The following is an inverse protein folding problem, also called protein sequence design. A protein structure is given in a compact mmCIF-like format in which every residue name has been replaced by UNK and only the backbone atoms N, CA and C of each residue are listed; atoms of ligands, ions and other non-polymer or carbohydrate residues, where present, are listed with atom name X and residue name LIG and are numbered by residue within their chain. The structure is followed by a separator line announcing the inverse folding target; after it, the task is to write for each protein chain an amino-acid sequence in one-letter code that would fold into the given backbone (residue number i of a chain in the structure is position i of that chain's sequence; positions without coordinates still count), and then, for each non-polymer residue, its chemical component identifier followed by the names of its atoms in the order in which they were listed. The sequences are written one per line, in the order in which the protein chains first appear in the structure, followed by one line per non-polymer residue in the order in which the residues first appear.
data_IF_380186234668
#
_entry.id   IF_380186234668
#
_cell.length_a   1.000
_cell.length_b   1.000
_cell.length_c   1.000
_cell.angle_alpha   90.00
_cell.angle_beta   90.00
_cell.angle_gamma   90.00
#
_symmetry.space_group_name_H-M   'P 1'
#
loop_
_entity.id
_entity.type
_entity.pdbx_description
1 polymer ?
#
# COMPACT_ATOMS: atom_id res chain seq x y z
N UNK A 1 12.06 23.57 6.39
CA UNK A 1 12.90 23.19 4.92
C UNK A 1 11.74 23.98 4.27
N UNK A 2 12.12 25.06 3.20
CA UNK A 2 10.96 25.34 2.43
C UNK A 2 10.82 24.70 1.43
N UNK A 3 9.60 24.22 1.88
CA UNK A 3 8.91 23.57 0.38
C UNK A 3 8.02 24.24 -0.20
N UNK A 4 8.75 24.90 -1.27
CA UNK A 4 8.14 25.88 -2.14
C UNK A 4 8.51 25.95 -3.70
N UNK A 5 9.62 24.83 -4.25
CA UNK A 5 9.77 25.02 -5.27
C UNK A 5 9.81 23.53 -6.10
N UNK A 6 8.63 22.80 -6.13
CA UNK A 6 8.87 21.36 -7.15
C UNK A 6 7.62 21.54 -7.60
N UNK A 7 7.68 20.72 -9.00
CA UNK A 7 7.08 20.32 -10.02
C UNK A 7 6.96 18.70 -9.44
N UNK A 8 5.48 18.21 -9.50
CA UNK A 8 5.01 16.83 -9.37
C UNK A 8 4.69 16.55 -10.99
N UNK A 9 5.02 15.12 -10.93
CA UNK A 9 5.68 14.53 -12.24
C UNK A 9 4.47 13.57 -12.32
N UNK A 10 3.29 12.72 -12.29
CA UNK A 10 2.34 11.59 -12.49
C UNK A 10 2.14 11.12 -13.22
N UNK A 11 3.18 9.98 -12.97
CA UNK A 11 3.31 9.53 -14.16
C UNK A 11 2.86 8.37 -14.17
N UNK A 12 2.42 7.66 -12.57
CA UNK A 12 1.64 6.48 -12.33
C UNK A 12 2.08 5.25 -13.04
N UNK A 13 3.44 4.88 -13.11
CA UNK A 13 3.94 3.82 -14.47
C UNK A 13 4.05 2.84 -13.24
N UNK A 14 4.29 1.18 -13.73
CA UNK A 14 4.50 0.15 -12.73
C UNK A 14 5.94 -0.48 -12.85
N UNK A 15 6.74 0.51 -11.70
CA UNK A 15 8.25 0.87 -11.91
C UNK A 15 8.44 -1.03 -10.95
N UNK A 16 9.88 -2.15 -11.40
CA UNK A 16 10.09 -2.99 -11.12
C UNK A 16 11.33 -2.63 -10.57
N UNK A 17 10.98 -2.85 -8.90
CA UNK A 17 12.64 -2.13 -8.24
C UNK A 17 13.72 -3.47 -8.38
N UNK A 18 14.83 -3.72 -7.82
CA UNK A 18 16.00 -4.45 -7.76
C UNK A 18 15.24 -5.70 -7.23
N UNK A 19 14.62 -5.54 -6.10
CA UNK A 19 14.52 -6.43 -5.41
C UNK A 19 12.64 -7.22 -5.92
N UNK A 20 12.40 -6.75 -7.02
CA UNK A 20 11.38 -7.39 -7.54
C UNK A 20 10.11 -6.67 -7.14
N UNK A 21 9.99 -5.58 -6.45
CA UNK A 21 8.45 -4.93 -6.21
C UNK A 21 8.22 -4.53 -6.97
N UNK A 22 7.01 -4.84 -7.69
CA UNK A 22 5.79 -3.80 -8.29
C UNK A 22 5.43 -2.50 -7.77
N UNK A 23 5.93 -1.78 -8.30
CA UNK A 23 5.00 -0.34 -7.59
C UNK A 23 4.94 0.86 -8.51
N UNK A 24 3.31 0.67 -8.36
CA UNK A 24 3.11 2.17 -8.86
C UNK A 24 3.66 3.66 -8.50
N UNK A 25 4.31 3.83 -9.34
CA UNK A 25 5.70 5.16 -8.83
C UNK A 25 5.34 6.23 -9.69
N UNK A 26 5.65 7.30 -9.18
CA UNK A 26 5.36 8.66 -9.62
C UNK A 26 6.15 9.80 -9.19
N UNK A 27 7.22 10.87 -9.80
CA UNK A 27 8.23 11.76 -9.88
C UNK A 27 7.99 12.79 -9.14
N UNK A 28 8.93 13.70 -8.94
CA UNK A 28 9.29 15.19 -8.55
C UNK A 28 10.38 15.39 -8.63
N UNK A 29 10.49 17.11 -9.01
CA UNK A 29 11.93 17.66 -9.39
C UNK A 29 11.63 18.83 -8.78
N UNK A 30 12.88 19.44 -8.59
CA UNK A 30 12.81 21.02 -8.11
C UNK A 30 13.70 21.83 -9.50
N UNK A 31 14.28 20.92 -10.64
CA UNK A 31 14.57 21.37 -11.78
C UNK A 31 13.76 22.27 -12.65
N UNK A 32 11.87 21.75 -12.65
CA UNK A 32 11.21 22.34 -13.27
C UNK A 32 10.07 23.14 -12.77
N UNK A 33 9.80 24.62 -13.58
CA UNK A 33 9.55 25.68 -12.32
C UNK A 33 7.54 25.58 -11.96
N UNK A 34 7.31 24.65 -13.13
CA UNK A 34 5.82 24.17 -13.21
C UNK A 34 5.56 23.50 -11.29
N UNK A 35 4.53 24.12 -11.18
CA UNK A 35 3.77 22.46 -9.96
C UNK A 35 3.29 21.14 -10.92
N UNK A 36 2.60 21.17 -11.47
CA UNK A 36 2.22 20.21 -12.05
C UNK A 36 2.88 19.93 -13.78
N UNK A 37 3.68 18.76 -14.20
CA UNK A 37 3.72 18.58 -15.46
C UNK A 37 3.67 16.95 -16.13
N UNK A 38 3.03 16.68 -16.60
CA UNK A 38 2.38 15.41 -17.47
C UNK A 38 3.89 15.07 -18.07
N UNK A 39 4.15 13.85 -17.94
CA UNK A 39 5.28 13.16 -19.01
C UNK A 39 4.88 11.82 -19.54
N UNK A 40 3.84 11.79 -20.84
CA UNK A 40 3.64 10.95 -21.12
C UNK A 40 4.86 9.87 -22.12
N UNK A 41 5.64 10.71 -22.33
CA UNK A 41 6.85 9.77 -23.08
C UNK A 41 7.96 8.81 -21.92
N UNK A 42 7.70 9.97 -20.99
CA UNK A 42 8.63 8.63 -19.77
C UNK A 42 8.08 7.94 -19.29
N UNK A 43 5.87 8.18 -19.23
CA UNK A 43 5.22 6.27 -19.09
C UNK A 43 5.41 5.60 -19.86
N UNK A 44 5.22 5.95 -21.23
CA UNK A 44 5.44 4.78 -22.75
C UNK A 44 6.70 3.76 -21.99
N UNK A 45 7.94 5.33 -21.84
CA UNK A 45 9.22 4.46 -22.27
C UNK A 45 9.52 3.45 -20.28
N UNK A 46 8.71 3.74 -19.66
CA UNK A 46 9.10 3.35 -18.23
C UNK A 46 8.44 2.02 -18.49
N UNK A 47 6.86 1.61 -19.16
CA UNK A 47 6.32 0.46 -19.31
C UNK A 47 6.80 -0.20 -20.29
N UNK A 48 6.82 0.36 -21.02
CA UNK A 48 7.89 -0.86 -22.12
C UNK A 48 9.36 -1.11 -21.60
N UNK A 49 10.46 -0.54 -20.67
CA UNK A 49 11.56 -1.02 -19.79
C UNK A 49 10.76 -2.34 -19.16
N UNK A 50 9.77 -2.11 -18.15
CA UNK A 50 9.50 -2.99 -17.08
C UNK A 50 8.90 -3.77 -17.57
N UNK A 51 8.44 -3.93 -18.80
CA UNK A 51 7.69 -4.81 -19.35
C UNK A 51 8.34 -6.24 -19.96
N UNK A 52 9.65 -5.87 -20.01
CA UNK A 52 10.98 -6.40 -20.92
C UNK A 52 11.53 -6.99 -19.65
N UNK A 53 11.05 -6.32 -18.18
CA UNK A 53 11.98 -7.66 -17.22
C UNK A 53 11.32 -8.68 -16.83
N UNK A 54 11.43 -9.83 -16.84
CA UNK A 54 11.43 -10.93 -16.69
C UNK A 54 11.63 -11.28 -15.54
N UNK A 55 11.85 -10.69 -14.46
CA UNK A 55 11.62 -11.04 -12.88
C UNK A 55 10.07 -11.15 -11.96
N UNK A 56 9.73 -11.82 -12.44
CA UNK A 56 8.25 -12.28 -11.53
C UNK A 56 9.22 -12.65 -10.27
N UNK A 57 9.38 -12.24 -9.20
CA UNK A 57 9.84 -12.85 -8.00
C UNK A 57 9.01 -13.07 -7.31
N UNK A 58 8.47 -14.51 -6.37
CA UNK A 58 7.85 -14.21 -5.25
C UNK A 58 8.32 -13.33 -3.93
N UNK A 59 7.45 -12.29 -3.68
CA UNK A 59 8.05 -11.14 -2.84
C UNK A 59 7.28 -12.16 -1.55
N UNK A 60 8.02 -12.02 -0.56
CA UNK A 60 6.99 -12.32 0.85
C UNK A 60 6.02 -11.23 1.31
N UNK A 61 4.42 -11.45 1.38
CA UNK A 61 3.57 -10.67 1.63
C UNK A 61 3.61 -10.10 3.09
N UNK A 62 3.92 -8.88 3.18
CA UNK A 62 4.10 -8.07 4.83
C UNK A 62 2.91 -7.83 5.15
N UNK A 63 2.50 -8.48 6.38
CA UNK A 63 1.24 -7.72 7.23
C UNK A 63 2.20 -7.02 8.31
N UNK A 64 1.35 -6.00 8.54
CA UNK A 64 1.79 -4.60 9.77
C UNK A 64 0.85 -4.47 10.54
N UNK A 65 1.44 -3.69 11.70
CA UNK A 65 -0.08 -3.66 12.78
C UNK A 65 -1.12 -2.78 12.62
N UNK A 66 -1.72 -3.01 13.72
CA UNK A 66 -3.15 -1.70 12.87
C UNK A 66 -2.70 0.07 13.12
N UNK A 67 -1.49 -0.26 13.81
CA UNK A 67 -1.12 1.17 13.94
C UNK A 67 -0.48 1.93 13.08
N UNK A 68 -0.43 0.84 11.70
CA UNK A 68 0.73 1.21 10.56
C UNK A 68 -0.07 1.76 9.48
N UNK A 69 -0.20 2.73 8.80
CA UNK A 69 -0.88 2.85 7.57
C UNK A 69 0.16 2.87 6.97
N UNK A 70 -0.02 2.57 5.12
CA UNK A 70 0.81 2.67 3.89
C UNK A 70 0.07 3.25 2.91
N UNK A 71 0.60 3.94 2.08
CA UNK A 71 -0.14 4.03 0.55
C UNK A 71 -0.70 2.95 -0.07
N UNK A 72 -0.62 1.78 0.20
CA UNK A 72 -1.37 0.20 -0.10
C UNK A 72 -2.75 -0.08 0.53
N UNK A 73 -2.85 0.58 1.99
CA UNK A 73 -4.08 0.30 2.56
C UNK A 73 -4.85 1.67 2.14
N UNK A 74 -3.83 2.35 1.74
CA UNK A 74 -5.30 3.74 1.19
C UNK A 74 -5.42 3.42 -0.06
N UNK A 75 -4.89 2.71 -0.61
CA UNK A 75 -4.86 2.17 -2.72
C UNK A 75 -6.81 1.42 -2.20
N UNK A 76 -6.21 0.53 -1.27
CA UNK A 76 -7.19 -0.43 -1.29
C UNK A 76 -8.29 -0.01 -0.74
N UNK A 77 -8.39 1.20 0.19
CA UNK A 77 -9.85 1.37 1.02
C UNK A 77 -10.18 2.13 -0.26
N UNK A 78 -9.84 2.86 -0.71
CA UNK A 78 -10.36 3.76 -2.04
C UNK A 78 -10.54 3.27 -3.27
N UNK A 79 -10.13 1.68 -3.61
CA UNK A 79 -10.59 1.05 -4.80
C UNK A 79 -11.83 0.32 -4.24
N UNK A 80 -11.73 0.24 -2.94
CA UNK A 80 -13.43 -0.37 -2.20
C UNK A 80 -14.65 0.67 -1.75
N UNK A 81 -14.30 1.78 -1.89
CA UNK A 81 -14.94 2.84 -2.57
C UNK A 81 -15.61 3.13 -1.00
N UNK A 82 -14.41 3.28 0.39
CA UNK A 82 -14.34 3.97 1.55
C UNK A 82 -13.81 5.25 1.83
N UNK A 83 -14.12 6.18 1.82
CA UNK A 83 -13.67 7.34 2.32
C UNK A 83 -13.14 7.23 3.74
N UNK A 84 -11.96 7.07 3.81
CA UNK A 84 -11.49 6.80 5.44
C UNK A 84 -10.30 8.08 5.22
N UNK A 85 -10.45 8.86 6.19
CA UNK A 85 -9.35 10.07 6.56
C UNK A 85 -9.10 10.15 7.75
N UNK A 86 -7.58 10.65 8.16
CA UNK A 86 -6.60 10.82 9.13
C UNK A 86 -6.60 12.18 9.69
N UNK A 87 -7.14 12.42 11.27
CA UNK A 87 -6.13 13.66 11.16
C UNK A 87 -5.23 13.86 11.39
N UNK A 88 -4.20 15.39 11.41
CA UNK A 88 -2.96 15.58 11.47
C UNK A 88 -2.03 15.04 12.70
N UNK A 89 -2.62 15.61 13.55
CA UNK A 89 -2.71 15.27 15.00
C UNK A 89 -2.95 13.82 15.31
N UNK A 90 -2.97 12.42 14.52
CA UNK A 90 -3.83 11.40 14.83
C UNK A 90 -2.70 10.87 14.04
N UNK A 91 -1.64 11.05 13.37
CA UNK A 91 -0.68 10.43 12.95
C UNK A 91 0.61 11.18 12.38
N UNK A 92 1.95 10.18 12.36
CA UNK A 92 3.00 10.39 12.19
C UNK A 92 3.49 10.21 11.38
N UNK A 93 4.80 10.97 10.58
CA UNK A 93 4.93 10.00 9.35
C UNK A 93 6.24 9.17 9.93
N UNK A 94 7.04 8.09 8.99
CA UNK A 94 7.61 7.48 9.20
C UNK A 94 7.95 6.71 8.12
N UNK A 95 9.55 6.72 7.86
CA UNK A 95 10.22 6.10 6.50
C UNK A 95 9.97 4.20 7.13
N UNK A 96 10.35 4.01 8.35
CA UNK A 96 10.71 2.48 8.41
C UNK A 96 9.92 1.86 10.01
N UNK A 97 9.82 0.90 10.40
CA UNK A 97 9.59 0.73 11.75
C UNK A 97 11.15 0.26 12.33
N UNK A 98 11.18 0.18 13.32
CA UNK A 98 12.13 -0.04 13.97
C UNK A 98 12.75 -1.67 13.97
N UNK A 99 11.74 -2.39 14.25
CA UNK A 99 12.10 -4.00 13.11
C UNK A 99 12.33 -4.28 12.39
N UNK A 100 12.49 -3.65 11.28
CA UNK A 100 13.27 -3.43 9.73
C UNK A 100 14.70 -3.06 9.95
N UNK A 101 14.66 -2.04 10.98
CA UNK A 101 16.27 -1.40 10.82
C UNK A 101 17.64 -2.79 10.67
N UNK A 102 17.18 -3.90 11.16
CA UNK A 102 18.25 -4.90 11.09
C UNK A 102 18.06 -6.05 10.00
N UNK A 103 16.95 -5.50 9.07
CA UNK A 103 16.60 -5.80 8.14
C UNK A 103 17.18 -5.39 6.63
N UNK A 104 17.32 -3.78 7.19
CA UNK A 104 17.82 -2.79 5.81
C UNK A 104 16.38 -2.17 5.01
N UNK A 105 15.16 -2.61 5.69
CA UNK A 105 14.23 -2.81 4.71
C UNK A 105 13.60 -1.08 5.02
N UNK A 106 12.63 -0.98 4.53
CA UNK A 106 12.06 0.28 4.91
C UNK A 106 10.32 0.27 4.06
N UNK A 107 9.42 1.10 4.85
CA UNK A 107 8.23 1.32 4.01
C UNK A 107 8.21 1.87 2.55
N UNK A 108 7.40 1.32 1.42
CA UNK A 108 8.01 2.01 -0.31
C UNK A 108 6.84 3.26 0.24
N UNK A 109 7.44 4.01 0.01
CA UNK A 109 6.66 5.68 0.01
C UNK A 109 6.74 6.28 1.56
N UNK A 110 7.24 5.48 2.37
CA UNK A 110 7.34 5.70 3.73
C UNK A 110 5.62 5.26 4.34
N UNK A 111 4.92 5.25 5.53
CA UNK A 111 4.18 5.15 6.30
C UNK A 111 3.80 6.47 7.26
N UNK A 112 2.56 6.20 8.28
CA UNK A 112 1.75 6.79 9.33
C UNK A 112 1.97 5.59 9.88
N UNK A 113 2.39 5.96 11.37
CA UNK A 113 2.50 5.46 12.67
C UNK A 113 1.15 6.66 13.75
N UNK A 114 -0.05 5.77 13.54
CA UNK A 114 -1.77 6.18 13.94
C UNK A 114 -1.48 6.23 15.80
N UNK A 115 -1.94 7.13 16.06
CA UNK A 115 -2.77 7.22 17.38
C UNK A 115 -3.58 5.94 17.36
N UNK A 116 -3.84 5.28 18.75
CA UNK A 116 -4.71 4.10 19.33
C UNK A 116 -6.19 4.06 18.38
N UNK A 117 -6.77 5.55 18.75
CA UNK A 117 -8.27 5.83 18.04
C UNK A 117 -8.69 5.80 16.72
N UNK A 118 -7.31 6.00 16.06
CA UNK A 118 -7.10 6.59 14.89
C UNK A 118 -6.77 4.73 13.77
N UNK A 119 -5.97 4.10 14.58
CA UNK A 119 -6.20 2.19 14.43
C UNK A 119 -7.12 1.42 14.08
N UNK A 120 -7.60 2.12 15.34
CA UNK A 120 -9.72 1.48 15.63
C UNK A 120 -10.14 1.81 14.32
N UNK A 121 -10.61 3.28 14.40
CA UNK A 121 -11.00 3.73 12.98
C UNK A 121 -10.67 3.28 11.81
N UNK A 122 -9.44 2.77 11.75
CA UNK A 122 -8.57 2.16 10.23
C UNK A 122 -9.73 1.20 10.25
N UNK A 123 -9.22 0.23 11.70
CA UNK A 123 -10.03 -1.47 11.68
C UNK A 123 -11.47 -1.45 11.06
N UNK A 124 -12.15 -0.31 11.40
CA UNK A 124 -13.23 -0.48 11.24
C UNK A 124 -13.81 0.03 9.79
N UNK A 125 -12.95 0.80 9.10
CA UNK A 125 -12.84 0.58 7.95
C UNK A 125 -12.33 -0.38 7.06
N UNK A 126 -11.69 -1.16 7.49
CA UNK A 126 -10.97 -2.39 6.58
C UNK A 126 -12.05 -3.56 7.01
N UNK A 127 -13.13 -3.43 7.78
CA UNK A 127 -13.85 -4.04 7.64
C UNK A 127 -15.50 -4.16 6.76
N UNK A 128 -15.50 -2.69 6.89
CA UNK A 128 -15.98 -2.70 5.44
C UNK A 128 -15.64 -3.12 3.94
N UNK A 129 -14.55 -3.09 3.79
CA UNK A 129 -14.19 -4.20 2.54
C UNK A 129 -14.59 -5.49 2.69
N UNK A 130 -15.18 -5.75 1.32
CA UNK A 130 -16.10 -6.71 1.19
C UNK A 130 -14.76 -7.68 1.09
N UNK A 131 -14.51 -9.18 1.98
CA UNK A 131 -14.12 -10.47 1.84
C UNK A 131 -14.32 -11.07 0.83
N UNK A 132 -13.66 -10.89 -0.23
CA UNK A 132 -14.15 -12.22 -1.74
C UNK A 132 -14.12 -13.71 -1.14
N UNK A 133 -13.34 -13.65 0.09
CA UNK A 133 -13.64 -15.46 0.15
C UNK A 133 -15.06 -15.57 0.29
N UNK A 134 -15.12 -16.81 -0.27
CA UNK A 134 -16.09 -17.51 -0.71
C UNK A 134 -15.98 -18.63 0.57
N UNK A 135 -17.21 -18.22 1.64
CA UNK A 135 -17.24 -19.06 2.66
C UNK A 135 -17.96 -20.32 2.42
N UNK A 136 -17.20 -21.21 2.76
CA UNK A 136 -18.27 -22.78 2.66
C UNK A 136 -18.65 -23.15 4.16
N UNK A 137 -20.45 -23.28 4.26
CA UNK A 137 -20.81 -23.62 5.39
C UNK A 137 -20.67 -25.25 5.61
N UNK A 138 -20.47 -25.60 6.86
CA UNK A 138 -20.84 -27.01 6.81
C UNK A 138 -22.54 -27.69 6.94
N UNK A 139 -22.61 -28.53 5.92
CA UNK A 139 -23.66 -29.38 6.02
C UNK A 139 -24.28 -29.77 7.82
N UNK A 140 -25.93 -29.85 7.89
CA UNK A 140 -25.91 -31.09 9.27
C UNK A 140 -25.30 -32.06 9.32
N UNK A 141 -25.21 -32.77 7.99
CA UNK A 141 -24.31 -33.92 8.04
C UNK A 141 -23.12 -33.69 8.70
N UNK A 142 -22.29 -32.95 7.77
CA UNK A 142 -20.78 -32.71 8.36
C UNK A 142 -20.75 -32.19 9.88
N UNK A 143 -21.71 -31.20 10.56
CA UNK A 143 -21.99 -31.15 11.68
C UNK A 143 -21.84 -32.30 12.25
N UNK A 144 -22.60 -33.00 12.12
CA UNK A 144 -22.93 -34.40 12.94
C UNK A 144 -21.82 -34.76 13.50
N UNK A 145 -20.82 -35.86 11.73
CA UNK A 145 -19.46 -35.92 11.97
C UNK A 145 -18.74 -35.35 12.93
N UNK A 146 -18.38 -34.22 12.69
CA UNK A 146 -17.84 -33.42 13.90
C UNK A 146 -17.67 -34.06 14.82
N UNK A 147 -19.33 -33.52 15.45
CA UNK A 147 -19.73 -33.86 16.84
C UNK A 147 -19.82 -35.18 17.40
N UNK A 148 -19.41 -36.46 16.24
CA UNK A 148 -19.18 -38.03 16.88
C UNK A 148 -17.83 -38.22 16.84
N UNK A 149 -16.74 -37.24 16.58
CA UNK A 149 -15.37 -37.47 16.57
C UNK A 149 -14.91 -37.04 18.35
N UNK A 150 -13.76 -38.22 19.21
CA UNK A 150 -13.27 -38.28 20.04
C UNK A 150 -12.32 -37.63 20.40
#
# INVERSE_FOLDING_TARGET
MNIKKSCFIPVCADVIYENGAKVKTSFRTNLDPMLVRTAPELHVLLKETCSKLKKARNLPKYSYPQEVFTASIGAKLSNCGVDYRIKRDDAVFIRRLDSQIESGKTLFGGGLLLSKKAAAEKAAAEKKIPDDTIAWELSDRERDLVNSLK
#
